data_IF_855250457499
#
_entry.id   IF_855250457499
#
_cell.length_a   1.000
_cell.length_b   1.000
_cell.length_c   1.000
_cell.angle_alpha   90.00
_cell.angle_beta   90.00
_cell.angle_gamma   90.00
#
_symmetry.space_group_name_H-M   'P 1'
#
loop_
_entity.id
_entity.type
_entity.pdbx_description
1 polymer ?
#
# COMPACT_ATOMS: atom_id res chain seq x y z
N UNK A 1 39.50 -5.71 13.94
CA UNK A 1 39.04 -6.41 13.91
C UNK A 1 37.77 -6.13 14.70
N UNK A 2 36.65 -6.13 14.24
CA UNK A 2 34.99 -5.83 15.01
C UNK A 2 34.92 -6.99 15.01
N UNK A 3 34.64 -7.64 16.24
CA UNK A 3 33.82 -9.23 16.20
C UNK A 3 32.91 -8.70 16.73
N UNK A 4 31.70 -9.86 16.25
CA UNK A 4 30.30 -10.29 16.70
C UNK A 4 30.29 -11.33 17.77
N UNK A 5 29.90 -11.56 18.83
CA UNK A 5 30.18 -11.99 20.16
C UNK A 5 28.33 -12.30 20.19
N UNK A 6 27.90 -13.81 21.11
CA UNK A 6 26.67 -14.39 21.46
C UNK A 6 26.90 -14.00 22.49
N UNK A 7 25.90 -13.26 23.49
CA UNK A 7 25.75 -12.90 24.45
C UNK A 7 24.84 -13.15 25.25
N UNK A 8 24.25 -13.84 26.36
CA UNK A 8 22.54 -13.87 26.48
C UNK A 8 22.21 -12.31 26.98
N UNK A 9 21.08 -12.58 26.79
CA UNK A 9 20.05 -11.22 27.04
C UNK A 9 20.09 -10.91 28.44
N UNK A 10 20.80 -11.41 29.76
CA UNK A 10 20.75 -11.73 30.88
C UNK A 10 21.90 -10.98 31.29
N UNK A 11 23.08 -10.83 30.29
CA UNK A 11 24.57 -9.79 30.33
C UNK A 11 24.54 -9.12 29.57
N UNK A 12 23.34 -8.70 29.09
CA UNK A 12 23.03 -6.84 28.02
C UNK A 12 21.88 -6.13 28.98
N UNK A 13 20.91 -6.84 29.72
CA UNK A 13 20.04 -6.30 30.39
C UNK A 13 19.70 -6.77 31.76
N UNK A 14 19.45 -5.80 32.84
CA UNK A 14 18.75 -6.50 34.25
C UNK A 14 17.65 -5.36 34.19
N UNK A 15 16.59 -6.56 34.73
CA UNK A 15 15.20 -6.12 35.25
C UNK A 15 14.93 -4.68 35.58
N UNK A 16 14.11 -3.79 35.03
CA UNK A 16 14.14 -2.76 36.00
C UNK A 16 12.69 -2.68 36.81
N UNK A 17 12.59 -2.85 38.08
CA UNK A 17 11.62 -3.46 39.13
C UNK A 17 11.31 -2.09 39.87
N UNK A 18 12.10 -0.98 39.48
CA UNK A 18 11.53 0.17 40.60
C UNK A 18 9.64 0.95 40.09
N UNK A 19 9.31 0.36 41.19
CA UNK A 19 7.81 1.17 40.86
C UNK A 19 7.85 2.65 40.92
N UNK A 20 6.61 3.38 39.96
CA UNK A 20 6.65 4.53 40.12
C UNK A 20 5.15 4.94 39.69
N UNK A 21 4.48 5.82 40.99
CA UNK A 21 2.93 5.59 40.92
C UNK A 21 2.42 6.98 39.92
N UNK A 22 3.32 7.83 39.79
CA UNK A 22 3.09 8.86 39.00
C UNK A 22 3.70 9.06 37.70
N UNK A 23 3.49 9.22 36.61
CA UNK A 23 4.31 9.60 35.23
C UNK A 23 3.49 9.39 33.97
N UNK A 24 3.44 9.69 32.65
CA UNK A 24 3.00 9.56 31.70
C UNK A 24 3.01 8.24 31.33
N UNK A 25 1.79 8.05 31.05
CA UNK A 25 1.29 6.69 30.62
C UNK A 25 1.99 5.79 29.37
N UNK A 26 2.87 5.07 29.25
CA UNK A 26 3.65 4.41 28.27
C UNK A 26 2.74 3.33 27.58
N UNK A 27 2.50 3.01 26.58
CA UNK A 27 2.15 1.71 25.95
C UNK A 27 2.94 1.47 24.82
N UNK A 28 3.21 -0.16 24.79
CA UNK A 28 3.56 -0.92 23.83
C UNK A 28 3.01 -1.67 23.05
N UNK A 29 3.23 -0.90 21.25
CA UNK A 29 2.62 -2.07 20.64
C UNK A 29 3.37 -2.63 19.70
N UNK A 30 2.77 -3.65 19.33
CA UNK A 30 3.06 -4.99 18.39
C UNK A 30 3.96 -4.39 17.07
N UNK A 31 3.83 -3.42 16.29
CA UNK A 31 3.93 -2.89 15.45
C UNK A 31 4.36 -1.36 15.38
N UNK A 32 4.00 -0.69 16.53
CA UNK A 32 4.60 1.03 16.63
C UNK A 32 5.16 1.14 18.02
N UNK A 33 6.11 0.12 18.13
CA UNK A 33 6.81 -0.31 19.40
C UNK A 33 6.50 0.70 20.85
N UNK A 34 7.11 1.21 21.41
CA UNK A 34 6.55 2.47 22.30
C UNK A 34 6.14 3.55 21.92
N UNK A 35 4.97 4.24 22.62
CA UNK A 35 4.22 5.50 22.57
C UNK A 35 3.59 5.76 23.72
N UNK A 36 3.16 6.88 23.71
CA UNK A 36 2.46 7.31 24.94
C UNK A 36 1.37 6.95 25.12
N UNK A 37 0.09 6.46 25.61
CA UNK A 37 -0.98 6.34 25.74
C UNK A 37 -2.01 7.82 25.10
N UNK A 38 -1.67 8.75 25.69
CA UNK A 38 -2.52 9.33 24.98
C UNK A 38 -2.00 9.81 23.37
N UNK A 39 -1.52 9.89 22.44
CA UNK A 39 -1.15 9.83 20.95
C UNK A 39 -2.08 8.46 20.65
N UNK A 40 -2.65 7.55 21.48
CA UNK A 40 -3.29 6.44 20.73
C UNK A 40 -5.15 6.41 20.33
N UNK A 41 -5.13 7.50 21.20
CA UNK A 41 -6.80 7.71 20.66
C UNK A 41 -7.87 6.67 21.07
N UNK A 42 -7.29 6.25 22.23
CA UNK A 42 -8.43 4.75 22.85
C UNK A 42 -8.50 5.25 24.50
N UNK A 43 -9.52 4.57 24.87
CA UNK A 43 -9.71 5.15 25.88
C UNK A 43 -9.11 4.23 27.11
N UNK A 44 -8.96 5.09 28.01
CA UNK A 44 -7.77 4.80 29.34
C UNK A 44 -8.76 3.60 30.23
N UNK A 45 -8.32 2.33 30.17
CA UNK A 45 -8.95 1.06 31.14
C UNK A 45 -7.43 1.05 31.91
N UNK A 46 -6.46 1.94 32.32
CA UNK A 46 -5.49 1.47 33.12
C UNK A 46 -6.37 1.60 34.43
N UNK A 47 -5.84 0.73 35.55
CA UNK A 47 -6.02 0.99 36.81
C UNK A 47 -5.86 2.08 37.42
N UNK A 48 -6.77 2.78 38.75
CA UNK A 48 -6.45 4.08 38.98
C UNK A 48 -5.63 4.21 40.04
N UNK A 49 -5.79 2.99 40.91
CA UNK A 49 -4.16 2.53 41.43
C UNK A 49 -3.40 2.13 40.83
N UNK A 50 -1.85 2.94 40.56
CA UNK A 50 -0.50 2.93 40.18
C UNK A 50 0.61 2.98 40.74
N UNK A 51 0.28 2.59 42.11
CA UNK A 51 1.52 1.62 42.31
C UNK A 51 2.62 1.08 42.50
N UNK A 52 1.89 0.18 41.48
CA UNK A 52 2.93 -1.13 41.12
C UNK A 52 2.83 -0.78 39.40
N UNK A 53 2.31 0.15 38.88
CA UNK A 53 3.60 0.74 37.75
C UNK A 53 4.98 0.77 37.88
N UNK A 54 5.48 -0.09 36.74
CA UNK A 54 6.93 0.09 36.80
C UNK A 54 6.96 1.53 35.89
N UNK A 55 8.41 2.20 36.46
CA UNK A 55 9.22 3.23 35.82
C UNK A 55 10.30 2.70 34.64
N UNK A 56 9.75 3.21 33.33
CA UNK A 56 10.48 3.63 31.94
C UNK A 56 11.31 4.60 32.27
N UNK A 57 12.72 4.52 31.69
CA UNK A 57 13.18 5.71 31.10
C UNK A 57 13.62 5.80 30.22
N UNK A 58 13.86 6.89 29.18
CA UNK A 58 14.51 6.77 27.74
C UNK A 58 15.89 5.82 27.60
N UNK A 59 15.82 4.84 26.53
CA UNK A 59 16.96 4.49 26.68
C UNK A 59 17.07 3.40 27.25
N UNK A 60 15.59 2.49 27.83
CA UNK A 60 15.02 1.15 28.41
C UNK A 60 14.35 0.63 27.05
N UNK A 61 14.58 -0.51 26.84
CA UNK A 61 13.36 -1.70 26.31
C UNK A 61 12.30 -1.94 27.14
N UNK A 62 10.93 -1.86 26.78
CA UNK A 62 9.50 -2.42 27.54
C UNK A 62 9.31 -3.10 26.64
N UNK A 63 8.46 -4.47 26.94
CA UNK A 63 7.80 -5.42 26.11
C UNK A 63 6.96 -5.97 27.35
N UNK A 64 5.75 -6.21 26.31
CA UNK A 64 4.31 -6.18 27.77
C UNK A 64 4.99 -7.93 27.08
N UNK A 65 4.94 -8.74 28.57
CA UNK A 65 5.24 -10.29 28.91
C UNK A 65 4.02 -11.00 27.93
N UNK A 66 3.29 -11.08 28.35
CA UNK A 66 2.05 -11.83 27.20
C UNK A 66 2.08 -11.54 26.03
N UNK A 67 3.10 -11.32 25.20
CA UNK A 67 2.68 -10.62 23.73
C UNK A 67 4.55 -10.26 23.24
N UNK A 68 4.77 -10.77 23.94
CA UNK A 68 6.54 -10.58 23.39
C UNK A 68 6.53 -11.84 22.13
N UNK A 69 5.92 -12.74 22.29
CA UNK A 69 5.50 -13.50 21.11
C UNK A 69 5.55 -13.06 19.82
N UNK A 70 4.72 -12.29 20.12
CA UNK A 70 4.12 -11.37 18.74
C UNK A 70 5.09 -10.24 18.30
N UNK A 71 5.87 -10.20 19.54
CA UNK A 71 6.99 -8.81 19.12
C UNK A 71 6.38 -7.61 19.94
N UNK A 72 5.43 -7.53 20.85
CA UNK A 72 5.22 -6.73 21.44
C UNK A 72 6.27 -6.07 22.22
N UNK A 73 7.43 -5.32 21.65
CA UNK A 73 8.64 -4.59 22.49
C UNK A 73 8.92 -3.49 21.90
N UNK A 74 9.88 -3.04 22.16
CA UNK A 74 10.41 -1.55 21.59
C UNK A 74 11.56 -0.60 22.55
N UNK A 75 12.08 0.32 22.14
CA UNK A 75 13.02 0.79 22.68
C UNK A 75 12.20 2.69 23.06
N UNK A 76 12.44 2.49 24.45
CA UNK A 76 11.86 3.92 24.76
C UNK A 76 12.23 5.48 24.47
N UNK A 77 12.23 6.29 23.81
CA UNK A 77 12.12 7.65 23.83
C UNK A 77 11.80 8.33 24.36
N UNK A 78 11.06 7.94 25.68
CA UNK A 78 10.29 8.84 27.15
C UNK A 78 10.42 8.12 27.96
N UNK A 79 10.33 8.98 29.27
CA UNK A 79 10.15 8.78 30.78
C UNK A 79 8.70 8.54 31.06
N UNK A 80 8.38 7.71 31.55
CA UNK A 80 7.01 6.83 32.13
C UNK A 80 6.63 6.12 32.83
N UNK A 81 5.43 5.38 32.71
CA UNK A 81 5.24 4.33 33.47
C UNK A 81 4.36 3.38 32.83
N UNK A 82 4.69 2.00 32.96
CA UNK A 82 4.26 0.98 32.21
C UNK A 82 3.60 0.05 32.98
N UNK A 83 2.22 -0.52 32.69
CA UNK A 83 1.31 -1.55 33.67
C UNK A 83 2.41 -2.68 34.43
N UNK A 84 2.11 -3.26 35.45
CA UNK A 84 2.75 -4.35 35.85
C UNK A 84 3.24 -5.29 35.04
N UNK A 85 2.11 -5.74 33.81
CA UNK A 85 2.08 -6.81 33.60
C UNK A 85 3.37 -6.67 32.56
N UNK A 86 3.96 -5.60 32.10
CA UNK A 86 5.02 -5.19 31.54
C UNK A 86 6.28 -5.76 32.13
N UNK A 87 7.40 -5.88 31.78
CA UNK A 87 9.06 -6.01 31.58
C UNK A 87 9.66 -4.41 30.77
N UNK A 88 10.54 -4.02 31.97
CA UNK A 88 11.20 -3.06 31.41
C UNK A 88 13.04 -3.68 31.63
N UNK A 89 13.98 -3.42 30.53
CA UNK A 89 15.23 -3.69 30.79
C UNK A 89 15.89 -2.73 30.72
N UNK A 90 16.99 -2.57 31.26
CA UNK A 90 18.08 -1.63 31.27
C UNK A 90 19.05 -1.98 31.03
N UNK A 91 19.68 -0.84 29.88
CA UNK A 91 20.80 -1.51 29.21
C UNK A 91 22.30 -1.54 30.22
N UNK A 92 23.05 -3.20 30.54
CA UNK A 92 24.41 -2.79 30.65
C UNK A 92 25.32 -1.84 29.94
N UNK A 93 26.15 -1.80 30.70
CA UNK A 93 27.57 -1.11 29.83
C UNK A 93 28.09 -1.96 28.35
N UNK A 94 28.46 -0.63 27.58
CA UNK A 94 28.67 -1.73 26.43
C UNK A 94 27.48 -1.96 25.43
N UNK A 95 26.58 -1.97 26.07
CA UNK A 95 24.79 -2.41 25.23
C UNK A 95 24.34 -0.95 24.12
N UNK A 96 23.83 -1.30 23.13
CA UNK A 96 23.13 0.08 22.72
C UNK A 96 21.49 -0.94 22.39
N UNK A 97 20.64 -0.20 23.65
CA UNK A 97 19.20 -0.88 23.67
C UNK A 97 18.64 -0.59 22.68
N UNK A 98 18.82 0.53 21.57
CA UNK A 98 18.41 1.04 20.64
C UNK A 98 18.41 -0.06 19.11
N UNK A 99 20.01 -0.73 19.20
CA UNK A 99 19.84 -1.32 18.37
C UNK A 99 19.57 -3.28 18.43
N UNK A 100 19.59 -3.36 20.13
CA UNK A 100 19.00 -4.83 20.07
C UNK A 100 17.60 -4.68 20.09
N UNK A 101 16.36 -3.33 20.46
CA UNK A 101 14.89 -3.45 20.40
C UNK A 101 14.92 -3.66 18.74
N UNK A 102 15.31 -3.23 17.87
CA UNK A 102 15.46 -3.45 16.58
C UNK A 102 15.79 -5.25 16.22
N UNK A 103 17.02 -5.84 16.68
CA UNK A 103 16.96 -7.21 16.83
C UNK A 103 15.44 -7.73 17.50
N UNK A 104 14.41 -7.52 18.31
CA UNK A 104 14.00 -8.32 18.98
C UNK A 104 13.06 -8.27 17.97
N UNK A 105 12.66 -7.42 16.85
CA UNK A 105 11.44 -7.53 16.07
C UNK A 105 11.94 -8.29 14.62
N UNK A 106 13.43 -8.97 15.00
CA UNK A 106 13.07 -10.05 13.64
C UNK A 106 12.58 -11.42 13.79
N UNK A 107 11.63 -11.61 12.61
CA UNK A 107 10.98 -12.64 12.65
C UNK A 107 11.45 -14.15 13.28
N UNK A 108 12.84 -14.04 13.00
CA UNK A 108 13.95 -14.93 14.04
C UNK A 108 13.80 -15.11 15.39
N UNK A 109 13.55 -13.50 15.96
CA UNK A 109 13.74 -13.36 17.47
C UNK A 109 12.35 -13.62 17.72
N UNK A 110 11.23 -13.42 17.24
CA UNK A 110 9.90 -13.04 17.44
C UNK A 110 9.79 -14.95 17.44
N UNK A 111 9.89 -15.63 16.57
CA UNK A 111 10.25 -17.24 17.25
C UNK A 111 10.56 -17.90 18.21
N UNK A 112 11.84 -17.19 18.27
CA UNK A 112 12.68 -17.65 19.56
C UNK A 112 11.48 -17.06 20.75
N UNK A 113 11.44 -15.92 20.99
CA UNK A 113 10.53 -15.38 22.12
C UNK A 113 9.45 -16.27 21.97
N UNK A 114 8.83 -17.09 21.21
CA UNK A 114 7.32 -17.76 20.87
C UNK A 114 7.67 -19.25 21.69
N UNK A 115 9.31 -19.86 21.23
CA UNK A 115 9.07 -21.37 21.76
C UNK A 115 9.96 -20.70 23.10
N UNK A 116 10.07 -19.83 23.96
CA UNK A 116 10.16 -19.90 24.86
C UNK A 116 9.43 -19.06 25.95
N UNK A 117 8.20 -18.78 25.74
CA UNK A 117 6.63 -18.23 26.17
C UNK A 117 5.93 -19.38 26.49
N UNK A 118 5.99 -19.21 28.16
CA UNK A 118 4.97 -20.09 28.60
C UNK A 118 3.74 -19.78 29.27
N UNK A 119 2.84 -21.10 28.82
CA UNK A 119 1.80 -21.00 29.28
C UNK A 119 0.76 -22.33 28.03
N UNK A 120 -0.36 -22.76 28.98
CA UNK A 120 -1.26 -23.95 28.10
C UNK A 120 -1.75 -23.28 26.90
N UNK A 121 -1.56 -22.21 26.76
CA UNK A 121 -2.41 -21.53 25.68
C UNK A 121 -1.94 -20.56 25.02
N UNK A 122 -1.89 -20.16 23.60
CA UNK A 122 -1.87 -18.68 22.98
C UNK A 122 -1.69 -17.62 23.93
N UNK A 123 -2.71 -17.36 24.60
CA UNK A 123 -3.58 -16.39 25.19
C UNK A 123 -2.99 -16.27 26.38
N UNK A 124 -2.52 -17.30 26.74
CA UNK A 124 -1.81 -17.37 28.16
C UNK A 124 -0.31 -17.35 28.40
N UNK A 125 0.33 -17.60 27.11
CA UNK A 125 1.74 -17.42 26.96
C UNK A 125 2.37 -16.22 27.53
N UNK A 126 3.56 -16.09 28.05
CA UNK A 126 4.20 -15.55 29.16
C UNK A 126 5.83 -15.65 28.99
N UNK A 127 6.72 -14.41 28.58
CA UNK A 127 7.69 -14.24 28.31
C UNK A 127 8.45 -13.09 30.25
N UNK A 128 8.71 -13.79 31.26
CA UNK A 128 9.47 -13.45 31.91
C UNK A 128 10.59 -12.93 31.73
N UNK A 129 11.19 -12.56 32.55
CA UNK A 129 12.74 -11.43 32.60
C UNK A 129 13.77 -13.33 32.82
N UNK A 130 13.40 -13.54 33.57
CA UNK A 130 14.22 -14.85 33.90
C UNK A 130 14.36 -15.83 32.90
N UNK A 131 13.20 -16.17 32.23
CA UNK A 131 13.14 -16.89 30.97
C UNK A 131 14.20 -15.99 29.75
N UNK A 132 13.95 -15.06 29.39
CA UNK A 132 14.05 -13.70 28.59
C UNK A 132 15.74 -13.88 29.08
N UNK A 133 16.38 -14.24 29.74
CA UNK A 133 17.42 -13.49 30.16
C UNK A 133 18.33 -14.94 29.92
N UNK A 134 18.31 -15.87 29.60
CA UNK A 134 18.50 -17.20 28.76
C UNK A 134 18.80 -17.32 27.58
N UNK A 135 18.35 -16.82 26.72
CA UNK A 135 18.20 -16.50 25.21
C UNK A 135 19.44 -15.14 24.94
N UNK A 136 19.87 -16.32 23.96
CA UNK A 136 21.22 -15.65 23.54
C UNK A 136 20.99 -14.60 22.25
N UNK A 137 21.96 -13.91 22.03
CA UNK A 137 22.07 -12.82 20.73
C UNK A 137 23.13 -12.78 20.11
N UNK A 138 22.93 -12.31 18.89
CA UNK A 138 24.17 -11.67 18.42
C UNK A 138 25.02 -9.98 18.54
N UNK A 139 25.26 -9.48 19.22
CA UNK A 139 26.15 -7.80 19.43
C UNK A 139 26.96 -8.03 19.04
N UNK A 140 27.47 -7.18 18.17
CA UNK A 140 29.07 -6.25 18.34
C UNK A 140 29.59 -5.96 19.65
N UNK A 141 30.58 -5.94 19.71
CA UNK A 141 31.57 -5.98 20.68
C UNK A 141 31.81 -4.11 20.71
N UNK A 142 31.78 -3.35 19.63
CA UNK A 142 31.99 -1.95 19.58
C UNK A 142 30.43 -1.52 19.69
N UNK A 143 30.55 -0.76 20.65
CA UNK A 143 29.61 0.26 20.81
C UNK A 143 28.90 1.28 19.61
N UNK A 144 29.77 2.04 19.03
CA UNK A 144 30.02 2.62 18.54
C UNK A 144 29.26 1.94 16.95
N UNK A 145 30.01 0.65 16.27
CA UNK A 145 28.92 -0.16 15.36
C UNK A 145 27.85 -0.61 16.02
N UNK A 146 27.26 -0.57 17.07
CA UNK A 146 25.86 -1.13 17.82
C UNK A 146 24.88 0.31 17.23
N UNK A 147 25.89 1.43 17.62
CA UNK A 147 25.13 2.99 17.34
C UNK A 147 24.80 3.19 15.95
N UNK A 148 25.75 3.05 15.09
CA UNK A 148 25.52 3.31 13.78
C UNK A 148 24.14 1.90 12.69
N UNK A 149 24.59 1.41 13.31
CA UNK A 149 23.15 0.13 13.24
C UNK A 149 21.76 0.63 13.86
N UNK A 150 21.84 1.30 14.48
CA UNK A 150 20.94 1.73 15.33
C UNK A 150 20.24 2.82 14.36
N UNK A 151 21.38 3.89 14.29
CA UNK A 151 20.70 4.66 13.52
C UNK A 151 20.43 4.97 11.89
N UNK A 152 20.83 4.28 11.64
CA UNK A 152 20.67 3.04 9.96
C UNK A 152 18.77 3.37 10.45
N UNK A 153 19.05 2.10 10.93
CA UNK A 153 17.30 1.19 10.75
C UNK A 153 16.28 2.36 11.18
N UNK A 154 17.02 3.61 11.97
CA UNK A 154 15.91 4.52 12.69
C UNK A 154 15.78 5.33 11.36
N UNK A 155 16.60 5.60 10.87
CA UNK A 155 16.64 6.40 9.51
C UNK A 155 15.82 5.93 8.55
N UNK A 156 15.91 4.48 8.25
CA UNK A 156 15.28 3.66 7.62
C UNK A 156 13.22 3.68 7.94
N UNK A 157 13.42 3.19 8.84
CA UNK A 157 12.22 3.37 10.11
C UNK A 157 11.34 5.07 9.45
N UNK A 158 12.28 6.00 9.62
CA UNK A 158 11.80 7.31 9.49
C UNK A 158 11.10 7.49 8.55
N UNK A 159 12.27 6.99 7.17
CA UNK A 159 11.62 7.67 5.31
C UNK A 159 10.44 6.39 5.08
N UNK A 160 10.42 5.19 5.88
CA UNK A 160 9.41 4.65 5.26
C UNK A 160 7.78 5.21 5.60
N UNK A 161 8.01 5.75 7.22
CA UNK A 161 6.71 6.80 8.00
C UNK A 161 6.66 7.65 6.99
N UNK A 162 7.57 8.39 6.67
CA UNK A 162 7.01 9.30 5.53
C UNK A 162 6.74 9.40 4.38
N UNK A 163 6.98 8.34 3.70
CA UNK A 163 6.37 8.07 2.15
C UNK A 163 5.12 6.95 2.36
N UNK A 164 4.79 6.78 4.09
CA UNK A 164 3.69 6.20 3.70
C UNK A 164 2.62 7.54 4.24
N UNK A 165 3.12 8.70 4.90
CA UNK A 165 1.57 9.68 5.13
C UNK A 165 1.90 10.34 4.05
N UNK A 166 2.71 10.64 3.13
CA UNK A 166 2.68 10.96 2.21
C UNK A 166 1.70 10.31 1.03
N UNK A 167 1.78 9.22 0.91
CA UNK A 167 1.01 8.09 0.37
C UNK A 167 -0.86 8.26 0.22
N UNK A 168 -0.32 8.68 1.86
CA UNK A 168 -2.28 8.72 2.29
C UNK A 168 -2.88 9.90 1.94
N UNK A 169 -1.81 10.85 1.93
CA UNK A 169 -2.69 12.16 1.55
C UNK A 169 -2.58 12.51 0.15
N UNK A 170 -1.79 12.09 -0.72
CA UNK A 170 -1.46 12.05 -2.21
C UNK A 170 -3.02 11.07 -2.65
N UNK A 171 -3.29 9.98 -1.78
CA UNK A 171 -4.80 9.66 -2.04
C UNK A 171 -6.33 10.01 -1.89
N UNK A 172 -5.69 11.19 -0.55
CA UNK A 172 -7.13 11.96 -0.24
C UNK A 172 -7.14 12.86 -1.23
N UNK A 173 -6.13 13.41 -1.41
CA UNK A 173 -6.01 14.66 -2.66
C UNK A 173 -6.85 13.97 -4.42
N UNK A 174 -6.08 13.09 -4.44
CA UNK A 174 -6.75 12.58 -5.73
C UNK A 174 -8.06 12.32 -5.55
N UNK A 175 -8.73 11.52 -4.41
CA UNK A 175 -10.12 11.63 -4.53
C UNK A 175 -10.85 13.01 -4.57
N UNK A 176 -10.71 13.44 -3.56
CA UNK A 176 -11.15 15.13 -3.34
C UNK A 176 -11.07 15.84 -5.04
N UNK A 177 -9.81 15.43 -5.83
CA UNK A 177 -9.70 16.12 -6.84
C UNK A 177 -10.51 15.75 -8.29
N UNK A 178 -10.68 14.41 -8.01
CA UNK A 178 -11.82 13.54 -8.81
C UNK A 178 -13.47 14.05 -8.26
N UNK A 179 -13.57 14.74 -7.48
CA UNK A 179 -15.15 15.01 -6.70
C UNK A 179 -15.42 16.30 -7.08
N UNK A 180 -14.01 17.30 -7.21
CA UNK A 180 -14.41 18.69 -7.28
C UNK A 180 -14.01 19.42 -8.80
N UNK A 181 -12.88 18.31 -9.71
CA UNK A 181 -12.55 19.14 -11.17
C UNK A 181 -13.65 18.66 -11.86
N UNK A 182 -14.68 17.70 -11.68
CA UNK A 182 -15.84 17.23 -12.60
C UNK A 182 -16.60 17.60 -12.21
N UNK A 183 -18.12 18.12 -13.27
CA UNK A 183 -19.17 18.72 -12.68
C UNK A 183 -20.11 17.88 -11.75
N UNK A 184 -20.38 17.96 -11.11
CA UNK A 184 -21.70 17.21 -10.28
C UNK A 184 -22.73 16.87 -10.97
N UNK A 185 -24.11 16.54 -10.64
CA UNK A 185 -25.12 16.30 -10.93
C UNK A 185 -26.00 17.91 -11.44
N UNK A 186 -26.15 17.68 -12.68
CA UNK A 186 -26.22 18.87 -13.33
C UNK A 186 -25.78 20.43 -13.91
N UNK A 187 -24.75 20.02 -12.80
CA UNK A 187 -23.94 21.42 -12.59
C UNK A 187 -23.42 21.57 -14.45
N UNK A 188 -22.90 22.33 -15.17
CA UNK A 188 -22.52 22.50 -16.14
C UNK A 188 -20.76 22.77 -16.22
N UNK A 189 -20.40 23.25 -14.99
CA UNK A 189 -19.00 23.59 -14.92
C UNK A 189 -18.34 22.55 -13.02
N UNK A 190 -16.75 22.64 -13.34
CA UNK A 190 -16.85 21.76 -11.94
C UNK A 190 -16.18 22.57 -10.69
N UNK A 191 -16.67 22.40 -9.69
CA UNK A 191 -16.20 23.29 -8.80
C UNK A 191 -14.84 23.97 -8.29
N UNK A 192 -13.96 22.88 -8.67
CA UNK A 192 -12.31 23.93 -8.79
C UNK A 192 -11.92 23.88 -10.51
N UNK A 193 -11.78 24.96 -11.01
CA UNK A 193 -11.39 24.34 -12.73
C UNK A 193 -9.77 25.27 -12.54
N UNK A 194 -8.95 24.68 -13.30
CA UNK A 194 -7.93 25.70 -14.17
C UNK A 194 -8.22 26.84 -14.58
N UNK A 195 -7.16 28.21 -14.05
CA UNK A 195 -7.22 29.07 -14.48
C UNK A 195 -7.11 29.58 -15.93
N UNK A 196 -7.70 30.26 -17.01
CA UNK A 196 -8.10 30.57 -17.65
C UNK A 196 -8.79 29.99 -18.99
N UNK A 197 -9.71 28.94 -18.45
CA UNK A 197 -11.10 28.46 -19.03
C UNK A 197 -12.14 29.27 -18.16
N UNK A 198 -13.08 29.59 -19.16
CA UNK A 198 -14.48 30.09 -18.60
C UNK A 198 -15.72 29.57 -19.36
N UNK A 199 -15.96 28.95 -20.69
CA UNK A 199 -16.26 28.48 -21.21
C UNK A 199 -17.57 27.38 -20.46
N UNK A 200 -18.62 26.96 -20.23
CA UNK A 200 -19.45 25.90 -20.07
C UNK A 200 -18.83 24.81 -20.91
N UNK A 201 -18.65 23.39 -20.02
CA UNK A 201 -18.91 21.98 -20.40
C UNK A 201 -19.65 22.15 -21.47
N UNK A 202 -19.97 20.97 -22.52
CA UNK A 202 -20.53 20.54 -23.45
C UNK A 202 -21.57 19.52 -22.59
N UNK A 203 -22.62 19.07 -22.83
CA UNK A 203 -22.88 18.04 -22.37
C UNK A 203 -24.30 17.32 -23.34
N UNK A 204 -23.83 15.85 -23.29
CA UNK A 204 -24.03 14.95 -24.71
C UNK A 204 -24.56 13.70 -24.12
N UNK A 205 -25.41 13.35 -24.42
CA UNK A 205 -25.50 11.47 -24.60
C UNK A 205 -24.12 10.56 -24.74
N UNK A 206 -24.01 9.62 -23.90
CA UNK A 206 -23.18 8.65 -24.05
C UNK A 206 -22.81 8.32 -24.95
N UNK A 207 -24.12 7.86 -25.97
CA UNK A 207 -24.29 6.97 -27.43
C UNK A 207 -24.44 7.88 -28.48
N UNK A 208 -24.24 9.59 -27.99
CA UNK A 208 -23.64 10.36 -29.24
C UNK A 208 -22.05 10.84 -29.79
N UNK A 209 -21.41 10.59 -28.28
CA UNK A 209 -20.01 10.89 -28.30
C UNK A 209 -19.14 9.15 -28.44
N UNK A 210 -19.63 8.30 -28.72
CA UNK A 210 -18.78 6.96 -28.87
C UNK A 210 -20.15 5.95 -29.98
N UNK A 211 -18.73 5.88 -30.50
CA UNK A 211 -19.04 4.55 -31.39
C UNK A 211 -19.19 3.19 -30.42
N UNK A 212 -20.00 1.83 -30.46
CA UNK A 212 -19.67 0.84 -29.88
C UNK A 212 -19.04 -0.11 -30.60
N UNK A 213 -18.27 -0.93 -29.73
CA UNK A 213 -17.45 -2.03 -30.80
C UNK A 213 -17.75 -3.26 -30.38
N UNK A 214 -17.01 -4.55 -30.89
CA UNK A 214 -18.12 -5.70 -30.85
C UNK A 214 -16.54 -6.31 -29.40
N UNK A 215 -17.10 -6.94 -28.53
CA UNK A 215 -15.96 -7.58 -27.75
C UNK A 215 -16.51 -9.35 -27.90
N UNK A 216 -15.33 -9.62 -27.59
CA UNK A 216 -15.19 -11.10 -27.52
C UNK A 216 -15.54 -11.76 -26.15
N UNK A 217 -16.30 -13.23 -26.49
CA UNK A 217 -16.87 -13.95 -25.13
C UNK A 217 -15.62 -15.10 -25.01
N UNK A 218 -14.50 -14.61 -25.01
CA UNK A 218 -13.63 -15.80 -24.59
C UNK A 218 -13.63 -15.71 -22.99
N UNK A 219 -13.66 -17.40 -22.12
CA UNK A 219 -13.28 -17.15 -20.89
C UNK A 219 -11.74 -16.99 -20.15
N UNK A 220 -11.28 -16.92 -19.10
CA UNK A 220 -9.87 -16.58 -18.85
C UNK A 220 -9.10 -17.98 -19.25
N UNK A 221 -9.76 -19.26 -19.39
CA UNK A 221 -9.28 -20.50 -19.60
C UNK A 221 -8.77 -20.55 -21.07
N UNK A 222 -9.46 -19.84 -22.13
CA UNK A 222 -9.13 -19.75 -23.50
C UNK A 222 -7.87 -18.78 -23.99
N UNK A 223 -7.65 -18.48 -23.17
CA UNK A 223 -6.00 -17.37 -22.82
C UNK A 223 -5.54 -18.02 -22.50
N UNK A 224 -4.01 -17.16 -23.51
CA UNK A 224 -2.61 -17.76 -22.47
C UNK A 224 -1.55 -16.65 -22.43
N UNK A 225 -0.78 -17.09 -21.79
CA UNK A 225 0.76 -15.75 -21.82
C UNK A 225 1.71 -15.81 -22.33
N UNK A 226 1.49 -16.67 -23.44
CA UNK A 226 2.72 -16.96 -24.24
C UNK A 226 2.49 -16.75 -25.56
N UNK A 227 2.16 -16.64 -26.28
CA UNK A 227 1.64 -15.77 -27.82
C UNK A 227 0.46 -16.09 -28.38
N UNK A 228 0.04 -15.35 -29.98
CA UNK A 228 -1.00 -15.73 -30.66
C UNK A 228 -1.18 -14.27 -31.28
N UNK A 229 -2.16 -14.47 -32.07
CA UNK A 229 -2.58 -13.40 -33.06
C UNK A 229 -3.25 -12.20 -32.33
N UNK A 230 -3.62 -11.85 -31.62
CA UNK A 230 -4.17 -10.84 -30.56
C UNK A 230 -3.93 -11.05 -29.13
N UNK A 231 -3.89 -9.84 -28.76
CA UNK A 231 -4.09 -9.87 -27.28
C UNK A 231 -5.90 -9.70 -26.56
N UNK A 232 -5.94 -9.62 -25.65
CA UNK A 232 -7.44 -9.78 -25.05
C UNK A 232 -7.57 -9.00 -23.40
N UNK A 233 -8.27 -7.50 -23.48
CA UNK A 233 -8.42 -7.33 -22.43
C UNK A 233 -9.91 -7.71 -21.92
N UNK A 234 -9.38 -8.72 -20.42
CA UNK A 234 -10.75 -8.76 -20.00
C UNK A 234 -11.23 -8.42 -18.66
N UNK A 235 -12.71 -8.30 -18.38
CA UNK A 235 -13.41 -7.50 -17.59
C UNK A 235 -12.54 -7.69 -15.95
N UNK A 236 -12.35 -8.83 -15.58
CA UNK A 236 -11.40 -9.11 -14.43
C UNK A 236 -10.18 -8.16 -13.91
N UNK A 237 -9.53 -7.88 -15.94
CA UNK A 237 -8.26 -7.49 -15.13
C UNK A 237 -8.62 -5.86 -15.40
N UNK A 238 -9.67 -5.34 -16.12
CA UNK A 238 -10.33 -3.91 -16.29
C UNK A 238 -10.50 -3.77 -14.33
N UNK A 239 -11.25 -4.26 -13.72
CA UNK A 239 -11.77 -4.08 -12.29
C UNK A 239 -10.58 -4.28 -11.09
N UNK A 240 -9.29 -5.09 -11.47
CA UNK A 240 -8.53 -5.29 -10.54
C UNK A 240 -7.11 -4.91 -10.63
N UNK A 241 -6.91 -5.21 -11.88
CA UNK A 241 -5.44 -4.83 -12.28
C UNK A 241 -4.75 -2.94 -12.88
N UNK A 242 -5.62 -2.69 -13.48
CA UNK A 242 -5.26 -1.44 -14.46
C UNK A 242 -6.46 -0.58 -13.91
N UNK A 243 -5.44 0.68 -13.40
CA UNK A 243 -6.22 1.53 -12.99
C UNK A 243 -7.08 2.85 -14.01
N UNK A 244 -7.13 3.92 -14.59
CA UNK A 244 -8.20 4.68 -15.00
C UNK A 244 -7.32 4.74 -16.31
N UNK A 245 -6.62 4.68 -16.39
CA UNK A 245 -5.70 4.55 -17.79
C UNK A 245 -4.42 3.51 -18.17
N UNK A 246 -4.33 3.01 -19.39
CA UNK A 246 -3.61 1.57 -19.75
C UNK A 246 -2.68 1.51 -20.61
N UNK A 247 -1.31 1.86 -20.68
CA UNK A 247 -0.93 2.19 -21.83
C UNK A 247 -0.11 0.46 -21.93
N UNK A 248 -0.51 -0.45 -22.64
CA UNK A 248 -0.32 -1.33 -23.22
C UNK A 248 0.71 -2.21 -23.32
N UNK A 249 1.94 -1.07 -23.94
CA UNK A 249 3.24 -1.04 -24.23
C UNK A 249 4.10 -1.01 -22.80
N UNK A 250 3.65 -1.12 -21.58
CA UNK A 250 4.26 -1.57 -20.43
C UNK A 250 3.63 -2.68 -19.88
N UNK A 251 2.58 -3.12 -20.15
CA UNK A 251 1.85 -4.75 -19.51
C UNK A 251 1.98 -5.64 -20.54
N UNK A 252 1.67 -7.02 -19.72
CA UNK A 252 1.79 -8.01 -20.66
C UNK A 252 0.29 -8.51 -20.60
N UNK A 253 -0.13 -8.51 -21.70
CA UNK A 253 -2.03 -9.03 -22.02
C UNK A 253 -1.43 -10.13 -22.40
N UNK A 254 -2.70 -11.00 -22.45
CA UNK A 254 -3.02 -12.76 -22.41
C UNK A 254 -3.54 -12.42 -23.79
N UNK A 255 -2.90 -13.82 -24.48
CA UNK A 255 -3.32 -13.42 -25.84
C UNK A 255 -4.72 -14.73 -26.72
N UNK A 256 -4.66 -14.47 -27.52
CA UNK A 256 -5.58 -14.75 -27.84
C UNK A 256 -5.07 -16.25 -29.37
N UNK A 257 -4.79 -17.31 -29.64
CA UNK A 257 -4.55 -18.06 -30.70
C UNK A 257 -5.19 -18.49 -31.52
N UNK A 258 -6.49 -18.49 -31.34
CA UNK A 258 -7.35 -18.99 -32.10
C UNK A 258 -7.58 -17.73 -33.43
N UNK A 259 -6.55 -17.79 -34.63
CA UNK A 259 -7.17 -17.17 -35.97
C UNK A 259 -8.27 -16.48 -36.36
N UNK A 260 -9.27 -17.72 -36.30
CA UNK A 260 -10.90 -17.96 -37.24
C UNK A 260 -11.18 -16.66 -35.87
N UNK A 261 -11.52 -17.01 -34.74
CA UNK A 261 -11.74 -15.74 -33.65
C UNK A 261 -11.35 -14.51 -33.87
N UNK A 262 -10.06 -14.23 -33.79
CA UNK A 262 -9.45 -12.63 -34.19
C UNK A 262 -9.57 -12.56 -35.72
N UNK A 263 -9.84 -13.06 -36.33
CA UNK A 263 -10.52 -12.82 -37.76
C UNK A 263 -12.12 -12.08 -37.95
N UNK A 264 -12.68 -12.20 -36.94
CA UNK A 264 -14.18 -11.88 -36.95
C UNK A 264 -14.04 -10.93 -36.13
N UNK A 265 -12.84 -9.98 -35.24
CA UNK A 265 -12.71 -8.46 -34.95
C UNK A 265 -11.77 -8.19 -35.05
N UNK A 266 -10.98 -8.20 -36.37
CA UNK A 266 -10.46 -7.07 -37.52
C UNK A 266 -10.89 -5.77 -37.53
N UNK A 267 -12.21 -5.95 -37.44
CA UNK A 267 -12.70 -4.63 -37.79
C UNK A 267 -12.86 -3.93 -36.36
N UNK A 268 -12.61 -4.16 -35.12
CA UNK A 268 -12.94 -4.13 -34.04
C UNK A 268 -11.86 -4.08 -32.95
N UNK A 269 -10.39 -4.12 -33.55
CA UNK A 269 -9.54 -3.67 -33.01
C UNK A 269 -9.17 -2.59 -32.07
N UNK A 270 -8.68 -2.25 -31.07
CA UNK A 270 -9.06 -1.62 -30.15
C UNK A 270 -7.61 -0.64 -30.33
N UNK A 271 -7.89 0.98 -30.25
CA UNK A 271 -6.81 1.79 -31.13
C UNK A 271 -6.55 2.95 -29.47
N UNK A 272 -5.35 3.72 -29.87
CA UNK A 272 -5.31 4.76 -28.82
C UNK A 272 -6.31 5.44 -28.44
N UNK A 273 -6.77 6.13 -27.47
CA UNK A 273 -7.87 6.61 -27.02
C UNK A 273 -9.35 6.22 -26.99
N UNK A 274 -9.46 4.38 -27.13
CA UNK A 274 -10.69 4.08 -27.07
C UNK A 274 -11.27 3.59 -25.35
N UNK A 275 -11.87 3.57 -25.14
CA UNK A 275 -12.74 2.74 -23.75
C UNK A 275 -12.64 1.80 -23.31
N UNK A 276 -12.51 0.62 -22.56
CA UNK A 276 -13.19 -0.54 -22.25
C UNK A 276 -13.43 -0.23 -21.17
N UNK A 277 -15.23 -1.22 -20.90
CA UNK A 277 -16.03 -0.60 -19.47
C UNK A 277 -16.22 -1.96 -19.43
N UNK A 278 -15.82 -2.47 -18.27
CA UNK A 278 -16.37 -3.67 -17.00
C UNK A 278 -18.17 -3.61 -16.94
N UNK A 279 -18.71 -4.08 -17.88
CA UNK A 279 -20.50 -4.25 -17.61
C UNK A 279 -21.06 -5.02 -16.47
N UNK A 280 -20.18 -6.29 -15.86
CA UNK A 280 -20.35 -6.80 -14.66
C UNK A 280 -19.42 -7.02 -13.63
N UNK A 281 -19.83 -6.69 -12.58
CA UNK A 281 -18.98 -6.85 -11.44
C UNK A 281 -19.62 -7.35 -10.40
N UNK A 282 -19.24 -8.04 -9.16
CA UNK A 282 -19.81 -8.55 -7.73
C UNK A 282 -19.93 -7.50 -6.95
N UNK A 283 -19.60 -6.42 -7.39
CA UNK A 283 -20.15 -4.73 -6.49
C UNK A 283 -20.19 -3.82 -7.32
N UNK A 284 -20.43 -3.00 -6.64
CA UNK A 284 -20.79 -1.63 -7.32
C UNK A 284 -19.63 -0.70 -7.96
N UNK A 285 -18.43 -1.38 -8.52
CA UNK A 285 -17.57 -1.36 -9.30
C UNK A 285 -17.89 -1.50 -11.01
N UNK A 286 -18.89 -1.90 -11.27
CA UNK A 286 -19.48 -1.72 -12.33
C UNK A 286 -19.44 -0.83 -12.96
N UNK A 287 -18.68 -0.82 -14.37
CA UNK A 287 -18.84 0.91 -15.16
C UNK A 287 -17.67 1.20 -14.86
N UNK A 288 -16.73 0.73 -13.97
CA UNK A 288 -15.22 0.72 -14.02
C UNK A 288 -14.88 0.52 -15.67
N UNK A 289 -13.98 1.93 -15.71
CA UNK A 289 -13.22 2.04 -17.59
C UNK A 289 -11.75 2.43 -16.95
N UNK A 290 -11.37 1.68 -18.20
CA UNK A 290 -9.85 1.92 -19.05
C UNK A 290 -9.50 2.79 -19.93
N UNK A 291 -8.83 3.79 -20.38
CA UNK A 291 -8.68 4.77 -21.20
C UNK A 291 -7.00 3.99 -22.12
N UNK A 292 -7.12 3.62 -23.11
CA UNK A 292 -6.17 2.84 -23.90
C UNK A 292 -5.19 3.61 -24.26
N UNK A 293 -3.84 3.49 -24.37
CA UNK A 293 -2.75 4.15 -24.83
C UNK A 293 -1.68 3.32 -25.00
N UNK A 294 -0.46 3.86 -25.43
CA UNK A 294 0.93 3.23 -25.67
C UNK A 294 0.71 2.04 -26.86
N UNK A 295 -0.39 1.95 -27.61
CA UNK A 295 -0.57 0.69 -28.99
C UNK A 295 -0.22 1.61 -29.90
N UNK A 296 1.29 0.06 -30.35
CA UNK A 296 2.14 0.76 -31.60
C UNK A 296 2.09 -0.31 -32.75
N UNK A 297 1.95 -1.89 -32.49
CA UNK A 297 2.23 -2.89 -33.33
C UNK A 297 0.85 -3.85 -32.83
N UNK A 298 0.09 -3.88 -31.78
CA UNK A 298 -0.53 -5.26 -31.36
C UNK A 298 -1.98 -4.61 -31.91
N UNK A 299 -2.69 -6.02 -31.89
CA UNK A 299 -3.97 -6.31 -32.05
C UNK A 299 -4.15 -6.58 -30.92
N UNK A 300 -4.82 -5.63 -30.41
CA UNK A 300 -5.93 -5.66 -29.42
C UNK A 300 -7.38 -5.90 -29.50
N UNK A 301 -8.16 -7.20 -28.54
CA UNK A 301 -9.62 -7.03 -28.71
C UNK A 301 -10.16 -6.72 -27.28
N UNK A 302 -11.70 -6.44 -27.14
CA UNK A 302 -12.18 -6.38 -26.07
C UNK A 302 -12.37 -8.04 -25.83
N UNK A 303 -12.59 -8.02 -24.64
CA UNK A 303 -12.89 -9.29 -23.86
C UNK A 303 -14.02 -9.83 -23.42
N UNK A 304 -14.60 -11.13 -22.62
CA UNK A 304 -15.57 -11.17 -22.29
C UNK A 304 -16.17 -10.37 -21.14
N UNK A 305 -17.33 -9.94 -20.78
CA UNK A 305 -17.95 -8.47 -20.30
C UNK A 305 -17.06 -7.15 -19.93
N UNK A 306 -17.22 -6.92 -21.23
CA UNK A 306 -16.57 -5.79 -21.36
C UNK A 306 -17.46 -4.50 -22.26
N UNK A 307 -17.65 -3.72 -22.74
CA UNK A 307 -17.90 -2.67 -23.14
C UNK A 307 -17.10 -1.75 -24.05
N UNK A 308 -16.30 -2.32 -25.38
CA UNK A 308 -15.39 -1.26 -25.93
C UNK A 308 -16.41 0.09 -26.70
N UNK A 309 -15.26 1.09 -26.56
CA UNK A 309 -15.98 2.48 -27.10
C UNK A 309 -15.13 3.00 -27.42
N UNK A 310 -15.27 3.49 -28.58
CA UNK A 310 -14.50 4.62 -29.74
C UNK A 310 -15.05 6.20 -29.29
N UNK A 311 -14.41 7.06 -28.89
CA UNK A 311 -14.74 8.29 -29.40
C UNK A 311 -15.01 8.55 -30.84
N UNK A 312 -15.79 8.99 -31.39
CA UNK A 312 -16.36 10.01 -32.08
C UNK A 312 -15.48 10.99 -32.80
N UNK A 313 -15.30 11.95 -31.89
CA UNK A 313 -14.31 13.16 -31.31
C UNK A 313 -12.80 12.74 -30.73
N UNK A 314 -11.84 13.57 -31.02
CA UNK A 314 -10.84 13.23 -30.45
C UNK A 314 -11.15 13.65 -28.68
N UNK A 315 -10.89 12.88 -28.41
CA UNK A 315 -10.47 13.60 -26.62
C UNK A 315 -8.69 13.38 -26.22
N UNK A 316 -8.33 14.22 -25.54
CA UNK A 316 -6.86 13.95 -24.59
C UNK A 316 -7.28 13.11 -23.78
N UNK A 317 -5.92 12.54 -23.80
CA UNK A 317 -5.51 11.21 -23.17
C UNK A 317 -5.25 11.35 -21.90
N UNK A 318 -6.01 10.77 -21.00
CA UNK A 318 -6.39 10.47 -19.87
C UNK A 318 -7.75 11.42 -19.17
N UNK A 319 -8.22 12.36 -19.78
CA UNK A 319 -9.35 12.57 -19.57
C UNK A 319 -10.32 11.79 -19.28
N UNK A 320 -10.75 11.07 -20.30
CA UNK A 320 -12.11 9.84 -20.37
C UNK A 320 -11.56 8.97 -19.42
N UNK A 321 -10.62 8.65 -19.02
CA UNK A 321 -10.19 7.31 -18.46
C UNK A 321 -10.32 7.77 -16.68
N UNK A 322 -9.98 9.44 -16.44
CA UNK A 322 -10.17 9.64 -15.10
C UNK A 322 -11.88 10.08 -14.59
N UNK A 323 -12.28 10.19 -15.67
CA UNK A 323 -14.25 11.06 -15.93
C UNK A 323 -15.27 10.21 -15.71
N UNK A 324 -14.68 9.15 -16.61
CA UNK A 324 -15.81 8.11 -16.54
C UNK A 324 -15.22 7.18 -15.30
N UNK A 325 -14.43 7.06 -14.27
CA UNK A 325 -14.14 6.52 -13.12
C UNK A 325 -14.48 7.50 -11.77
N UNK A 326 -14.48 8.75 -12.32
CA UNK A 326 -15.23 9.45 -10.97
C UNK A 326 -16.50 9.60 -10.94
N UNK A 327 -17.00 9.65 -9.73
CA UNK A 327 -18.05 9.80 -8.58
C UNK A 327 -19.06 10.70 -9.79
N UNK A 328 -18.71 11.67 -10.30
CA UNK A 328 -19.69 12.48 -11.25
C UNK A 328 -20.17 11.88 -11.79
N UNK A 329 -19.45 10.74 -13.12
CA UNK A 329 -19.91 9.96 -13.93
C UNK A 329 -20.77 8.79 -13.59
N UNK A 330 -19.93 7.99 -12.49
CA UNK A 330 -20.46 6.59 -11.75
C UNK A 330 -21.35 6.32 -11.02
N UNK A 331 -21.95 7.84 -10.62
CA UNK A 331 -23.17 7.98 -9.98
C UNK A 331 -24.70 7.71 -10.59
N UNK A 332 -24.40 8.18 -12.22
CA UNK A 332 -25.15 8.01 -13.33
C UNK A 332 -26.12 6.69 -13.25
N UNK A 333 -24.50 5.64 -12.83
CA UNK A 333 -24.52 4.12 -13.23
C UNK A 333 -25.40 3.18 -12.15
N UNK A 334 -25.20 3.73 -11.46
CA UNK A 334 -25.74 3.55 -10.13
C UNK A 334 -27.19 2.85 -9.91
N UNK A 335 -28.20 3.53 -10.80
CA UNK A 335 -29.36 3.16 -10.78
C UNK A 335 -29.95 2.15 -12.07
N UNK A 336 -28.75 2.31 -12.76
CA UNK A 336 -29.24 1.51 -13.91
C UNK A 336 -28.61 -0.05 -14.21
N UNK A 337 -27.68 0.07 -13.02
CA UNK A 337 -27.29 -1.75 -12.64
C UNK A 337 -27.92 -2.38 -12.26
N UNK A 338 -28.30 -3.92 -12.84
CA UNK A 338 -29.32 -4.77 -12.37
C UNK A 338 -28.66 -5.84 -11.93
N UNK A 339 -28.93 -6.80 -11.18
CA UNK A 339 -28.36 -7.93 -10.65
C UNK A 339 -28.69 -7.83 -8.69
N UNK A 340 -28.48 -8.95 -8.11
CA UNK A 340 -28.44 -8.94 -6.72
C UNK A 340 -26.94 -9.27 -6.24
N UNK A 341 -26.47 -10.88 -7.03
CA UNK A 341 -24.95 -11.32 -6.29
C UNK A 341 -23.97 -10.39 -7.37
N UNK A 342 -24.39 -10.44 -8.61
CA UNK A 342 -23.51 -10.34 -9.62
C UNK A 342 -24.14 -9.04 -10.42
N UNK A 343 -23.66 -7.78 -10.70
CA UNK A 343 -24.58 -6.75 -10.82
C UNK A 343 -23.79 -6.46 -12.17
N UNK A 344 -24.73 -5.68 -13.35
CA UNK A 344 -24.32 -5.37 -14.37
C UNK A 344 -24.88 -4.68 -15.14
N UNK A 345 -24.45 -3.80 -16.50
CA UNK A 345 -24.96 -2.92 -16.84
C UNK A 345 -25.32 -2.93 -18.70
N UNK A 346 -26.19 -2.91 -19.04
CA UNK A 346 -26.40 -3.26 -20.66
C UNK A 346 -26.30 -1.76 -21.66
N UNK A 347 -25.59 -2.72 -22.56
CA UNK A 347 -25.05 -1.15 -23.70
C UNK A 347 -26.02 -0.38 -24.13
N UNK A 348 -27.39 -0.04 -23.47
CA UNK A 348 -28.75 0.23 -24.07
C UNK A 348 -28.85 1.42 -23.00
N UNK A 349 -28.45 0.68 -21.72
CA UNK A 349 -28.81 1.79 -20.96
C UNK A 349 -27.68 3.05 -20.55
N UNK A 350 -26.66 2.24 -20.94
CA UNK A 350 -25.18 3.06 -20.91
C UNK A 350 -25.40 4.02 -21.79
N UNK A 351 -25.99 4.08 -22.97
CA UNK A 351 -25.99 4.82 -24.21
C UNK A 351 -27.11 6.10 -23.64
N UNK A 352 -27.66 5.93 -22.44
CA UNK A 352 -28.67 7.20 -22.12
C UNK A 352 -28.17 7.63 -21.30
N UNK A 353 -26.60 7.55 -20.57
CA UNK A 353 -26.10 8.70 -19.64
C UNK A 353 -25.68 9.77 -19.99
N UNK A 354 -25.38 11.00 -19.69
CA UNK A 354 -24.84 12.15 -19.88
C UNK A 354 -23.14 12.52 -19.41
N UNK A 355 -22.55 12.79 -20.48
CA UNK A 355 -20.98 13.11 -20.56
C UNK A 355 -21.17 14.71 -20.20
N UNK A 356 -20.36 15.27 -18.96
CA UNK A 356 -20.00 16.51 -19.28
C UNK A 356 -18.43 16.89 -19.19
N UNK A 357 -17.97 17.38 -20.60
CA UNK A 357 -16.46 17.47 -21.05
C UNK A 357 -16.35 19.22 -21.62
N UNK A 358 -15.25 19.88 -21.23
CA UNK A 358 -14.63 21.34 -21.61
C UNK A 358 -14.47 20.96 -23.19
N UNK A 359 -15.28 21.67 -23.62
CA UNK A 359 -15.08 21.82 -25.41
C UNK A 359 -13.78 21.79 -26.02
N UNK A 360 -12.53 22.47 -25.18
CA UNK A 360 -11.39 22.98 -24.91
C UNK A 360 -10.61 21.60 -24.76
N UNK A 361 -10.02 21.13 -25.88
CA UNK A 361 -8.84 19.91 -25.87
C UNK A 361 -7.75 20.63 -24.93
N UNK A 362 -7.06 21.44 -24.49
CA UNK A 362 -6.16 22.09 -23.33
C UNK A 362 -6.97 21.94 -22.07
N UNK A 363 -8.15 22.25 -21.88
CA UNK A 363 -8.65 21.82 -20.66
C UNK A 363 -8.29 20.56 -20.08
N UNK A 364 -9.20 19.61 -20.94
CA UNK A 364 -9.17 18.17 -21.15
C UNK A 364 -7.40 17.97 -20.82
N UNK A 365 -6.67 18.40 -21.55
CA UNK A 365 -5.34 17.82 -21.23
C UNK A 365 -4.82 18.22 -19.92
N UNK A 366 -5.21 19.27 -19.65
CA UNK A 366 -4.42 19.51 -18.20
C UNK A 366 -4.76 18.95 -17.15
N UNK A 367 -6.60 18.22 -17.38
CA UNK A 367 -6.90 17.57 -16.18
C UNK A 367 -6.21 15.86 -16.28
N UNK A 368 -6.25 15.47 -17.34
CA UNK A 368 -5.54 13.99 -18.11
C UNK A 368 -4.47 14.25 -17.18
N UNK A 369 -3.22 15.08 -17.50
CA UNK A 369 -2.10 15.40 -17.44
C UNK A 369 -1.86 15.66 -15.34
N UNK A 370 -2.86 16.33 -14.81
CA UNK A 370 -3.09 16.27 -13.40
C UNK A 370 -3.31 14.94 -12.69
N UNK A 371 -4.39 14.17 -13.03
CA UNK A 371 -4.21 12.68 -12.86
C UNK A 371 -3.19 12.13 -13.19
N UNK A 372 -2.83 11.58 -14.31
CA UNK A 372 -1.76 11.01 -14.46
C UNK A 372 -0.14 11.10 -13.60
N UNK A 373 -0.06 12.14 -13.04
CA UNK A 373 0.93 12.42 -12.41
C UNK A 373 0.99 12.69 -10.91
N UNK A 374 -0.23 12.71 -10.38
CA UNK A 374 -1.04 12.07 -9.13
C UNK A 374 -0.75 10.18 -8.78
N UNK A 375 -1.25 9.81 -10.07
CA UNK A 375 -1.06 8.19 -10.21
C UNK A 375 0.44 8.04 -10.06
N UNK A 376 1.08 8.56 -10.65
CA UNK A 376 2.61 8.41 -10.98
C UNK A 376 3.53 7.91 -8.91
N UNK A 377 2.90 9.84 -8.88
CA UNK A 377 3.29 9.52 -7.14
C UNK A 377 2.83 8.93 -6.55
N UNK A 378 1.50 8.13 -6.39
CA UNK A 378 0.77 7.20 -5.63
C UNK A 378 1.93 6.32 -5.95
N UNK A 379 1.93 5.55 -6.95
CA UNK A 379 3.04 4.42 -7.26
C UNK A 379 4.38 4.21 -7.18
N UNK A 380 4.87 5.65 -7.15
CA UNK A 380 6.04 5.59 -6.41
C UNK A 380 6.23 5.63 -5.36
N UNK A 381 5.40 6.13 -4.34
CA UNK A 381 4.91 5.69 -2.53
C UNK A 381 4.51 4.66 -2.21
N UNK A 382 3.80 4.27 -3.66
CA UNK A 382 3.31 2.61 -3.21
C UNK A 382 4.71 1.27 -3.20
N UNK A 383 5.42 1.58 -4.24
CA UNK A 383 6.63 0.81 -4.03
C UNK A 383 6.90 -0.16 -3.24
N UNK A 384 6.17 -1.09 -2.33
CA UNK A 384 6.53 -1.64 -1.50
C UNK A 384 7.99 -2.69 -1.54
N UNK A 385 8.67 -2.69 -2.99
CA UNK A 385 9.94 -2.94 -2.96
C UNK A 385 11.25 -2.46 -2.18
N UNK A 386 10.82 -1.12 -1.75
CA UNK A 386 11.65 -0.21 -0.73
C UNK A 386 11.94 -1.11 0.71
N UNK A 387 10.28 -1.23 1.03
CA UNK A 387 10.48 -1.78 2.58
C UNK A 387 11.20 -3.30 2.49
N UNK A 388 10.83 -4.14 1.10
CA UNK A 388 11.40 -5.34 1.47
C UNK A 388 12.90 -5.27 1.20
N UNK A 389 13.60 -4.31 0.10
CA UNK A 389 15.13 -3.76 -0.03
C UNK A 389 15.55 -3.53 1.28
N UNK A 390 15.06 -2.79 2.08
CA UNK A 390 15.83 -2.18 3.47
C UNK A 390 15.68 -3.07 4.73
N UNK A 391 14.45 -3.91 4.54
CA UNK A 391 14.57 -5.19 5.45
C UNK A 391 15.50 -6.03 4.98
N UNK A 392 15.48 -6.55 3.51
CA UNK A 392 16.30 -7.50 3.54
C UNK A 392 17.86 -7.05 3.38
N UNK A 393 18.49 -5.95 3.52
CA UNK A 393 19.82 -5.32 3.46
C UNK A 393 20.08 -5.21 4.84
N UNK A 394 19.13 -5.04 5.71
CA UNK A 394 19.01 -4.74 7.81
C UNK A 394 19.27 -6.67 7.85
N UNK A 395 18.20 -7.22 7.79
CA UNK A 395 18.48 -9.22 7.50
C UNK A 395 20.07 -9.40 7.07
N UNK A 396 20.45 -8.64 6.09
CA UNK A 396 21.90 -9.35 5.31
C UNK A 396 23.05 -8.89 6.35
N UNK A 397 22.95 -7.77 7.08
CA UNK A 397 23.74 -6.98 7.76
C UNK A 397 23.95 -7.91 9.27
N UNK A 398 22.95 -8.50 9.09
CA UNK A 398 22.38 -8.84 10.77
C UNK A 398 22.71 -10.37 10.66
N UNK A 399 22.29 -11.21 9.50
CA UNK A 399 23.05 -12.56 9.24
C UNK A 399 24.36 -12.88 8.46
N UNK A 400 24.74 -11.71 7.64
CA UNK A 400 26.03 -11.84 7.30
C UNK A 400 27.52 -11.47 8.96
N UNK A 401 26.65 -10.95 9.42
CA UNK A 401 27.72 -10.84 10.61
C UNK A 401 27.75 -12.31 11.89
N UNK A 402 26.90 -13.06 10.87
CA UNK A 402 27.03 -14.20 11.97
C UNK A 402 27.76 -15.32 11.07
N UNK A 403 28.34 -15.28 10.17
CA UNK A 403 28.43 -16.49 9.16
C UNK A 403 30.03 -16.30 8.63
N UNK A 404 30.43 -15.24 9.05
CA UNK A 404 32.23 -15.49 8.67
C UNK A 404 32.82 -13.93 9.71
N UNK A 405 34.28 -14.40 9.54
CA UNK A 405 34.92 -13.09 9.95
C UNK A 405 34.38 -11.82 9.29
N UNK A 406 34.30 -10.76 9.99
CA UNK A 406 33.67 -9.86 8.59
C UNK A 406 35.03 -9.33 7.41
N UNK A 407 34.47 -9.60 6.52
CA UNK A 407 35.04 -8.91 5.14
C UNK A 407 34.25 -7.33 5.33
N UNK A 408 35.02 -6.29 5.34
CA UNK A 408 34.13 -4.69 5.09
C UNK A 408 33.65 -4.62 4.17
N UNK A 409 31.97 -4.89 4.46
CA UNK A 409 30.95 -4.17 3.81
C UNK A 409 31.81 -2.74 3.54
N UNK A 410 31.78 -2.49 2.08
CA UNK A 410 32.04 -0.99 1.52
C UNK A 410 30.73 -0.46 1.62
N UNK A 411 30.93 0.74 1.48
CA UNK A 411 29.37 1.92 1.50
C UNK A 411 28.55 1.73 -0.09
N UNK A 412 29.48 1.70 -1.21
CA UNK A 412 29.44 0.85 -2.01
C UNK A 412 29.10 -0.25 -2.27
N UNK A 413 28.79 -1.19 -1.50
CA UNK A 413 28.23 -2.41 -2.06
C UNK A 413 27.03 -2.08 -1.67
N UNK A 414 26.39 -1.18 -1.31
CA UNK A 414 25.05 -1.27 -0.41
C UNK A 414 24.16 -0.42 -1.55
N UNK A 415 24.86 0.81 -2.50
CA UNK A 415 23.90 1.13 -3.24
C UNK A 415 23.95 0.81 -4.46
#
# INVERSE_FOLDING_TARGET
MIYWEQRKLGECFTERTESMPKGELISVTINGGIKRFSELGRHDNSNEDKSKYKKVCIGDIAYNSMRMWQGASGYSPYNGIVSPAYTVLLANDGVNSKCIAFQFKLPRMIHVFQINSQGITSDNWNLKFPTLSDISIYISRSIDEQGKIASLLESLDHLITLHQRKLEKLKIIKKSMLENLFPQNGEKTPKIRFSGFTEDWEQRKLGEVFIYLRNNTLSREELNDEDGFAQSIHYGDVLIKYGECLNVSKVLLPYVDNKNIVNKFKKFYIQNGDIIIADTAEDETVGKCIEISGLVDHNIISGLHTIPLRPVNKFAYGYLGFYLNSNSYHNQLKPLMQGIKVTSISKNLLKTTTLNYPSNIQEQKIIGRYFDALNHLITLHQLEPFKLIFKAIAYRIIDYAKSKPPRYIKYEDII
#
